data_IF_173965022695
#
_entry.id   IF_173965022695
#
_cell.length_a   1.000
_cell.length_b   1.000
_cell.length_c   1.000
_cell.angle_alpha   90.00
_cell.angle_beta   90.00
_cell.angle_gamma   90.00
#
_symmetry.space_group_name_H-M   'P 1'
#
loop_
_entity.id
_entity.type
_entity.pdbx_description
1 polymer ?
#
# COMPACT_ATOMS: atom_id res chain seq x y z
N UNK A 1 8.97 -13.69 4.69
CA UNK A 1 8.34 -14.20 5.07
C UNK A 1 8.97 -15.28 6.59
N UNK A 2 9.42 -15.81 5.83
CA UNK A 2 10.53 -17.08 6.04
C UNK A 2 11.30 -17.05 7.52
N UNK A 3 12.43 -15.65 7.60
CA UNK A 3 12.85 -14.55 8.24
C UNK A 3 11.84 -14.46 9.59
N UNK A 4 10.77 -14.04 9.03
CA UNK A 4 9.75 -13.70 10.30
C UNK A 4 9.47 -14.25 11.01
N UNK A 5 9.03 -16.10 10.64
CA UNK A 5 8.61 -16.97 11.43
C UNK A 5 10.02 -18.01 11.82
N UNK A 6 10.68 -18.13 11.21
CA UNK A 6 11.63 -18.83 11.87
C UNK A 6 13.08 -18.19 12.30
N UNK A 7 13.18 -16.84 12.34
CA UNK A 7 14.45 -16.22 13.03
C UNK A 7 15.83 -16.61 12.31
N UNK A 8 15.67 -17.86 11.09
CA UNK A 8 17.61 -18.29 11.16
C UNK A 8 18.41 -17.25 10.40
N UNK A 9 19.57 -17.31 10.93
CA UNK A 9 20.46 -16.34 10.77
C UNK A 9 20.67 -16.49 9.00
N UNK A 10 21.00 -17.32 8.34
CA UNK A 10 20.45 -17.37 6.83
C UNK A 10 19.72 -17.25 5.87
N UNK A 11 18.68 -16.98 6.51
CA UNK A 11 17.53 -16.24 5.83
C UNK A 11 17.73 -14.77 5.94
N UNK A 12 18.32 -14.11 6.98
CA UNK A 12 18.39 -12.71 7.55
C UNK A 12 20.27 -12.21 6.06
N UNK A 13 20.99 -13.40 6.39
CA UNK A 13 21.77 -13.18 5.15
C UNK A 13 21.65 -12.70 3.83
N UNK A 14 20.49 -13.66 3.34
CA UNK A 14 19.75 -13.65 2.26
C UNK A 14 18.85 -12.17 1.85
N UNK A 15 18.48 -11.61 2.89
CA UNK A 15 18.09 -10.72 2.70
C UNK A 15 19.30 -9.51 2.51
N UNK A 16 19.99 -9.69 2.90
CA UNK A 16 21.30 -8.65 3.43
C UNK A 16 21.71 -8.69 2.19
N UNK A 17 22.00 -9.73 1.39
CA UNK A 17 23.17 -9.88 0.21
C UNK A 17 22.16 -8.76 -0.70
N UNK A 18 20.86 -8.64 -0.64
CA UNK A 18 20.11 -7.45 -1.80
C UNK A 18 20.07 -5.87 -1.00
N UNK A 19 20.76 -6.03 0.20
CA UNK A 19 20.82 -4.69 0.69
C UNK A 19 20.77 -3.68 -0.53
N UNK A 20 21.97 -3.02 -0.86
CA UNK A 20 21.97 -2.12 -1.92
C UNK A 20 21.16 -2.00 -3.08
N UNK A 21 20.30 -2.85 -3.44
CA UNK A 21 19.51 -3.19 -4.23
C UNK A 21 18.68 -2.17 -3.77
N UNK A 22 18.04 -2.76 -2.60
CA UNK A 22 16.91 -2.18 -1.54
C UNK A 22 16.96 -0.65 -1.58
N UNK A 23 18.38 -0.26 -1.46
CA UNK A 23 18.80 1.28 -0.26
C UNK A 23 18.73 1.90 -1.83
N UNK A 24 19.26 1.78 -2.68
CA UNK A 24 19.13 2.71 -4.10
C UNK A 24 18.35 2.82 -4.75
N UNK A 25 17.41 1.71 -5.14
CA UNK A 25 15.96 1.89 -5.70
C UNK A 25 14.63 1.30 -5.15
N UNK A 26 14.22 2.21 -5.15
CA UNK A 26 12.50 2.18 -4.06
C UNK A 26 11.52 1.90 -5.64
N UNK A 27 11.78 2.00 -6.81
CA UNK A 27 10.79 1.35 -7.56
C UNK A 27 10.05 0.43 -7.51
N UNK A 28 10.87 -0.58 -7.33
CA UNK A 28 11.00 -1.96 -6.76
C UNK A 28 9.19 -2.36 -5.63
N UNK A 29 8.85 -1.17 -5.34
CA UNK A 29 7.67 -0.96 -4.16
C UNK A 29 6.64 -1.11 -5.17
N UNK A 30 6.58 -0.82 -6.30
CA UNK A 30 4.96 -0.99 -6.97
C UNK A 30 4.93 -2.35 -7.62
N UNK A 31 5.57 -3.04 -6.97
CA UNK A 31 5.45 -4.54 -7.05
C UNK A 31 4.94 -4.86 -5.75
N UNK A 32 3.35 -5.43 -5.71
CA UNK A 32 3.15 -6.09 -4.77
C UNK A 32 3.94 -6.44 -3.72
N UNK A 33 4.48 -7.86 -4.18
CA UNK A 33 5.45 -8.59 -3.31
C UNK A 33 6.37 -8.13 -2.52
N UNK A 34 6.88 -7.14 -3.10
CA UNK A 34 8.46 -6.10 -2.30
C UNK A 34 7.39 -5.34 -1.09
N UNK A 35 6.63 -4.71 -1.93
CA UNK A 35 5.73 -4.21 -1.07
C UNK A 35 5.50 -4.46 0.13
N UNK A 36 4.61 -5.79 0.33
CA UNK A 36 4.19 -6.76 1.38
C UNK A 36 5.60 -7.26 1.88
N UNK A 37 6.81 -7.83 1.59
CA UNK A 37 7.83 -8.11 2.16
C UNK A 37 8.72 -7.04 2.81
N UNK A 38 8.29 -5.84 2.47
CA UNK A 38 9.16 -4.55 3.22
C UNK A 38 8.43 -4.71 4.29
N UNK A 39 7.02 -4.20 4.26
CA UNK A 39 6.42 -4.05 5.61
C UNK A 39 6.16 -5.32 6.24
N UNK A 40 6.82 -6.64 5.59
CA UNK A 40 6.92 -7.85 6.61
C UNK A 40 8.08 -7.56 7.40
N UNK A 41 9.22 -7.29 6.35
CA UNK A 41 10.58 -6.94 7.11
C UNK A 41 10.57 -5.94 8.67
N UNK A 42 9.90 -4.80 8.16
CA UNK A 42 9.36 -3.65 9.10
C UNK A 42 8.65 -4.20 9.94
N UNK A 43 7.53 -5.13 10.47
CA UNK A 43 7.28 -5.63 11.23
C UNK A 43 7.07 -7.08 12.41
N UNK A 44 8.72 -7.40 11.71
CA UNK A 44 9.16 -8.22 12.13
C UNK A 44 9.63 -8.35 13.60
N UNK A 45 9.57 -9.39 14.43
CA UNK A 45 10.25 -8.99 16.04
C UNK A 45 11.34 -9.84 16.24
N UNK A 46 12.51 -10.30 14.58
CA UNK A 46 13.28 -10.97 14.95
C UNK A 46 14.76 -9.64 14.55
N UNK A 47 15.86 -9.44 14.53
CA UNK A 47 16.95 -8.59 14.18
C UNK A 47 17.21 -8.11 13.32
N UNK A 48 17.02 -6.87 12.86
CA UNK A 48 16.85 -6.30 11.58
C UNK A 48 17.89 -5.27 11.33
N UNK A 49 18.32 -4.77 10.11
CA UNK A 49 18.77 -3.94 9.71
C UNK A 49 18.59 -2.70 9.86
N UNK A 50 18.81 -1.90 10.59
CA UNK A 50 18.22 -0.46 10.71
C UNK A 50 18.68 0.39 9.46
N UNK A 51 19.60 0.34 8.51
CA UNK A 51 19.63 1.41 7.35
C UNK A 51 18.71 0.85 6.34
N UNK A 52 18.77 -0.69 6.03
CA UNK A 52 17.78 -1.55 5.80
C UNK A 52 16.09 -1.09 6.02
N UNK A 53 15.80 -0.78 7.62
CA UNK A 53 14.42 -0.49 7.45
C UNK A 53 14.54 0.99 7.47
N UNK A 54 15.35 1.59 7.77
CA UNK A 54 15.18 3.37 6.79
C UNK A 54 15.07 3.61 5.67
N UNK A 55 15.90 2.60 4.51
CA UNK A 55 15.22 2.82 3.25
C UNK A 55 13.85 2.47 2.80
N UNK A 56 13.43 1.16 3.38
CA UNK A 56 11.88 0.71 3.28
C UNK A 56 10.75 1.87 3.87
N UNK A 57 10.97 2.36 4.77
CA UNK A 57 10.06 3.62 5.27
C UNK A 57 10.17 4.63 4.70
N UNK A 58 11.20 5.10 3.97
CA UNK A 58 11.88 6.04 2.99
C UNK A 58 11.04 6.27 1.63
N UNK A 59 11.34 4.75 1.43
CA UNK A 59 10.62 4.63 0.28
C UNK A 59 8.82 4.47 -0.11
N UNK A 60 9.01 4.05 0.97
CA UNK A 60 6.93 3.79 1.40
C UNK A 60 6.75 4.64 1.21
N UNK A 61 7.24 6.03 2.24
CA UNK A 61 6.58 7.28 2.53
C UNK A 61 6.60 8.03 1.44
N UNK A 62 7.81 7.55 0.27
CA UNK A 62 8.25 9.11 -0.73
C UNK A 62 7.62 8.37 -2.11
N UNK A 63 7.01 6.96 -2.14
CA UNK A 63 6.48 6.47 -2.82
C UNK A 63 4.71 7.02 -2.83
N UNK A 64 4.19 7.08 -0.93
CA UNK A 64 2.98 7.39 -0.55
C UNK A 64 2.55 8.91 -1.32
N UNK A 65 3.54 9.31 -1.52
CA UNK A 65 3.98 11.00 -1.19
C UNK A 65 3.51 11.25 -2.87
N UNK A 66 4.04 10.61 -3.45
CA UNK A 66 3.89 10.49 -5.18
C UNK A 66 2.39 10.14 -5.48
N UNK A 67 1.99 9.01 -5.20
CA UNK A 67 0.74 8.51 -5.23
C UNK A 67 -0.37 9.46 -4.78
N UNK A 68 -0.01 10.05 -3.66
CA UNK A 68 -1.31 11.03 -3.12
C UNK A 68 -1.10 12.31 -3.74
N UNK A 69 0.09 12.55 -4.35
CA UNK A 69 0.27 14.13 -5.67
C UNK A 69 -0.47 13.57 -6.86
N UNK A 70 -0.66 12.21 -7.42
CA UNK A 70 -1.35 11.83 -8.64
C UNK A 70 -2.93 11.58 -8.36
N UNK A 71 -3.86 11.32 -7.31
CA UNK A 71 -4.33 10.90 -6.88
C UNK A 71 -5.63 11.33 -7.18
N UNK A 72 -5.53 12.86 -7.07
CA UNK A 72 -7.05 13.79 -7.34
C UNK A 72 -6.99 13.48 -9.32
N UNK A 73 -6.00 13.84 -10.15
CA UNK A 73 -5.83 13.41 -11.77
C UNK A 73 -6.22 11.79 -11.74
N UNK A 74 -6.12 11.32 -11.09
CA UNK A 74 -6.50 9.91 -11.28
C UNK A 74 -7.98 9.79 -11.42
N UNK A 75 -8.71 10.35 -9.82
CA UNK A 75 -10.14 10.41 -10.09
C UNK A 75 -10.54 10.61 -10.77
N UNK A 76 -10.31 11.53 -11.58
CA UNK A 76 -10.90 12.73 -12.78
C UNK A 76 -10.76 11.83 -14.51
N UNK A 77 -9.22 11.03 -14.09
CA UNK A 77 -8.66 10.53 -15.33
C UNK A 77 -9.46 8.98 -15.78
N UNK A 78 -9.95 8.36 -14.62
CA UNK A 78 -10.76 6.87 -14.28
C UNK A 78 -12.14 6.96 -15.08
N UNK A 79 -12.87 8.35 -15.13
CA UNK A 79 -13.87 8.08 -15.46
C UNK A 79 -13.37 8.22 -17.13
N UNK A 80 -12.67 7.73 -18.31
CA UNK A 80 -12.35 7.96 -19.33
C UNK A 80 -11.68 6.51 -19.70
N UNK A 81 -11.19 5.20 -19.19
CA UNK A 81 -10.60 4.42 -19.63
C UNK A 81 -11.30 2.98 -18.27
N UNK A 82 -11.47 2.35 -19.86
CA UNK A 82 -12.46 0.65 -18.79
C UNK A 82 -11.19 -0.05 -18.26
N UNK A 83 -9.87 0.46 -17.98
CA UNK A 83 -8.60 -0.39 -17.19
C UNK A 83 -8.72 0.24 -15.26
N UNK A 84 -9.32 1.54 -15.87
CA UNK A 84 -9.02 2.55 -14.48
C UNK A 84 -9.28 1.79 -13.20
N UNK A 85 -10.31 1.27 -12.92
CA UNK A 85 -10.76 0.51 -11.20
C UNK A 85 -9.64 -0.28 -10.78
N UNK A 86 -9.23 -1.40 -11.45
CA UNK A 86 -7.86 -2.19 -10.74
C UNK A 86 -6.40 -1.48 -10.81
N UNK A 87 -6.30 -0.61 -11.46
CA UNK A 87 -5.14 0.50 -11.01
C UNK A 87 -5.94 1.60 -9.73
N UNK A 88 -6.79 2.60 -9.43
CA UNK A 88 -7.06 2.53 -8.94
C UNK A 88 -6.90 1.73 -7.44
N UNK A 89 -7.20 0.53 -7.27
CA UNK A 89 -7.70 -0.44 -6.29
C UNK A 89 -6.01 -0.89 -5.99
N UNK A 90 -4.92 -0.50 -6.91
CA UNK A 90 -3.67 -1.27 -6.39
C UNK A 90 -3.19 0.54 -5.69
N UNK A 91 -3.22 1.15 -6.15
CA UNK A 91 -2.91 2.56 -5.75
C UNK A 91 -3.23 2.68 -4.20
N UNK A 92 -4.73 2.69 -4.13
CA UNK A 92 -5.50 2.91 -2.94
C UNK A 92 -4.88 1.99 -2.01
N UNK A 93 -4.93 0.29 -2.08
CA UNK A 93 -3.84 -0.49 -1.53
C UNK A 93 -2.66 0.01 -1.24
N UNK A 94 -1.66 0.68 -1.66
CA UNK A 94 -0.36 1.10 -1.52
C UNK A 94 -0.22 2.33 -0.36
N UNK A 95 -1.19 3.07 -0.96
CA UNK A 95 -1.18 4.49 0.33
C UNK A 95 -2.10 3.73 1.53
N UNK A 96 -3.17 2.59 2.01
CA UNK A 96 -3.46 1.87 2.96
C UNK A 96 -2.02 1.17 3.76
N UNK A 97 -1.66 1.12 3.03
CA UNK A 97 -0.44 -0.12 3.30
C UNK A 97 0.92 1.54 4.16
N UNK A 98 1.01 2.54 3.16
CA UNK A 98 1.77 3.28 4.05
C UNK A 98 1.35 4.28 4.86
N UNK A 99 -0.33 4.62 5.06
CA UNK A 99 -1.00 4.73 6.39
C UNK A 99 -0.55 3.93 7.29
N UNK A 100 -0.51 2.65 7.16
CA UNK A 100 -0.31 1.50 7.97
C UNK A 100 1.13 1.42 8.69
N UNK A 101 2.25 1.51 8.16
CA UNK A 101 3.34 0.98 8.21
C UNK A 101 3.97 2.41 9.05
N UNK A 102 3.54 4.16 8.41
CA UNK A 102 4.58 4.99 8.84
C UNK A 102 3.21 5.71 9.77
N UNK A 103 2.48 5.16 10.43
CA UNK A 103 1.43 5.52 11.60
C UNK A 103 1.18 6.84 11.17
N UNK A 104 0.75 7.19 9.72
CA UNK A 104 0.59 8.50 9.69
C UNK A 104 -0.96 8.34 8.88
N UNK A 105 -1.64 9.37 9.50
CA UNK A 105 -3.31 9.21 8.57
C UNK A 105 -3.19 10.30 7.58
N UNK A 106 -2.18 10.72 6.91
CA UNK A 106 -2.15 11.82 5.70
C UNK A 106 -2.92 11.40 4.35
N UNK A 107 -2.94 9.98 4.12
CA UNK A 107 -3.64 9.75 3.11
C UNK A 107 -4.86 9.39 3.34
N UNK A 108 -5.38 9.35 4.72
CA UNK A 108 -7.23 9.04 4.99
C UNK A 108 -7.71 9.58 4.06
N UNK A 109 -7.90 10.93 4.15
CA UNK A 109 -8.99 11.60 2.81
C UNK A 109 -8.89 11.10 1.52
N UNK A 110 -7.78 10.84 1.04
CA UNK A 110 -8.00 10.17 -0.20
C UNK A 110 -8.07 8.73 -0.73
N UNK A 111 -8.19 8.41 0.65
CA UNK A 111 -8.94 6.41 0.44
C UNK A 111 -10.38 6.88 0.85
N UNK A 112 -10.70 7.68 1.57
CA UNK A 112 -11.95 7.96 1.30
C UNK A 112 -12.57 8.18 0.22
N UNK A 113 -12.31 9.09 -0.37
CA UNK A 113 -12.42 9.43 -1.86
C UNK A 113 -12.39 8.42 -2.42
N UNK A 114 -11.66 7.42 -2.99
CA UNK A 114 -11.28 6.22 -3.66
C UNK A 114 -12.21 4.85 -3.26
N UNK A 115 -12.81 4.97 -1.53
CA UNK A 115 -14.29 4.30 -0.92
C UNK A 115 -15.41 4.79 -1.86
N UNK A 116 -15.28 5.99 -1.36
CA UNK A 116 -16.44 6.71 -2.14
C UNK A 116 -16.66 6.44 -3.94
N UNK A 117 -15.73 6.54 -4.39
CA UNK A 117 -15.50 6.61 -5.89
C UNK A 117 -16.12 4.73 -6.33
N UNK A 118 -15.58 3.89 -5.53
CA UNK A 118 -15.63 3.34 -5.60
C UNK A 118 -17.48 2.35 -4.93
N UNK A 119 -17.91 3.08 -4.24
CA UNK A 119 -19.51 2.67 -3.98
C UNK A 119 -20.37 3.55 -4.83
N UNK A 120 -19.89 4.37 -6.01
CA UNK A 120 -21.12 4.80 -6.81
C UNK A 120 -21.30 6.45 -6.72
N UNK A 121 -19.97 7.00 -6.11
CA UNK A 121 -19.88 8.53 -5.74
C UNK A 121 -18.80 8.59 -7.08
N UNK A 122 -19.37 8.41 -8.16
CA UNK A 122 -18.52 8.84 -9.48
C UNK A 122 -19.26 9.12 -10.71
N UNK A 123 -18.91 9.77 -11.41
CA UNK A 123 -19.57 10.18 -12.83
C UNK A 123 -20.66 9.37 -13.39
N UNK A 124 -20.49 8.10 -13.39
CA UNK A 124 -21.64 7.33 -14.32
C UNK A 124 -22.02 6.82 -12.81
N UNK A 125 -22.00 7.14 -11.66
CA UNK A 125 -23.01 6.62 -10.60
C UNK A 125 -23.23 4.37 -10.81
N UNK A 126 -22.20 4.18 -11.13
CA UNK A 126 -21.66 2.77 -10.89
C UNK A 126 -21.10 2.44 -9.79
N UNK A 127 -21.62 1.74 -8.97
CA UNK A 127 -20.99 1.40 -8.09
C UNK A 127 -20.12 -0.03 -8.28
N UNK A 128 -18.75 -0.25 -8.34
CA UNK A 128 -18.27 -1.14 -8.53
C UNK A 128 -17.73 -2.03 -7.40
N UNK A 129 -18.36 -2.08 -6.72
CA UNK A 129 -18.20 -2.77 -5.07
C UNK A 129 -18.96 -4.53 -5.85
N UNK A 130 -18.02 -5.47 -5.67
CA UNK A 130 -18.38 -6.96 -6.14
C UNK A 130 -19.32 -7.48 -5.64
N UNK A 131 -20.29 -8.49 -6.15
CA UNK A 131 -21.28 -8.67 -6.08
C UNK A 131 -21.53 -9.65 -4.31
N UNK A 132 -22.54 -9.86 -4.37
CA UNK A 132 -22.72 -10.66 -2.90
C UNK A 132 -21.38 -11.50 -2.69
N UNK A 133 -20.77 -11.68 -1.67
CA UNK A 133 -19.60 -13.06 -1.67
C UNK A 133 -18.43 -12.97 -2.19
N UNK A 134 -17.58 -11.74 -3.23
CA UNK A 134 -16.64 -11.67 -3.53
C UNK A 134 -16.12 -10.25 -2.95
N UNK A 135 -15.68 -10.24 -1.71
CA UNK A 135 -14.76 -9.14 -1.00
C UNK A 135 -13.90 -9.31 -1.56
N UNK A 136 -13.31 -8.36 -2.25
CA UNK A 136 -11.85 -8.45 -2.83
C UNK A 136 -10.88 -7.42 -1.19
N UNK A 137 -10.15 -8.88 -0.86
CA UNK A 137 -9.06 -8.51 0.27
C UNK A 137 -8.67 -6.88 0.41
N UNK A 138 -8.44 -6.21 -0.74
CA UNK A 138 -8.70 -4.75 -1.02
C UNK A 138 -9.09 -3.93 -0.46
N UNK A 139 -10.48 -4.38 -1.04
CA UNK A 139 -11.71 -3.07 0.06
C UNK A 139 -11.52 -3.52 1.32
N UNK A 140 -11.96 -4.54 1.72
CA UNK A 140 -11.40 -4.60 3.10
C UNK A 140 -10.61 -3.92 4.11
N UNK A 141 -8.84 -4.08 3.42
CA UNK A 141 -8.18 -3.22 3.52
C UNK A 141 -8.47 -1.86 3.85
N UNK A 142 -8.73 -1.36 2.99
CA UNK A 142 -8.99 0.11 2.12
C UNK A 142 -10.34 1.02 3.45
N UNK A 143 -11.37 -0.06 3.75
CA UNK A 143 -12.35 -0.12 4.30
C UNK A 143 -11.91 -0.03 5.78
N UNK A 144 -10.91 -1.00 6.48
CA UNK A 144 -10.47 -0.94 7.94
C UNK A 144 -9.54 0.21 8.25
N UNK A 145 -8.59 0.62 6.91
CA UNK A 145 -7.73 1.68 7.08
C UNK A 145 -8.60 2.95 7.43
N UNK A 146 -9.92 3.14 7.08
CA UNK A 146 -10.43 4.36 7.00
C UNK A 146 -11.16 4.09 7.95
N UNK A 147 -12.00 3.06 8.48
CA UNK A 147 -12.60 2.86 9.66
C UNK A 147 -12.31 3.05 11.06
N UNK A 148 -10.55 2.92 10.84
CA UNK A 148 -9.11 3.23 12.17
C UNK A 148 -9.13 4.67 12.41
N UNK A 149 -9.01 5.68 11.33
CA UNK A 149 -8.88 6.72 10.88
C UNK A 149 -10.14 8.11 11.64
N UNK A 150 -11.42 7.31 10.89
CA UNK A 150 -12.93 7.92 11.41
C UNK A 150 -13.03 7.90 12.40
N UNK A 151 -12.41 7.86 13.61
CA UNK A 151 -12.61 8.15 15.05
C UNK A 151 -12.09 9.05 15.90
N UNK A 152 -12.15 10.33 15.44
CA UNK A 152 -11.45 11.18 15.93
C UNK A 152 -12.77 12.44 15.77
#
# INVERSE_FOLDING_TARGET
ELYRAAGLPSYRSQILEYKEFFEDNTSYLEETAYLYGSMTYLATRQSVDIDLCTAFMEGIRDQGEELAKRSGKMIDAVTSVNNGTEDLLKRAEELACANYILYSYQYTEILEDFLHYLMGRNRDSVCYYPEEGKTSDYLLLIAQQVSLTGKH
#
